data_IF_211721088810
#
_entry.id   IF_211721088810
#
_cell.length_a   1.000
_cell.length_b   1.000
_cell.length_c   1.000
_cell.angle_alpha   90.00
_cell.angle_beta   90.00
_cell.angle_gamma   90.00
#
_symmetry.space_group_name_H-M   'P 1'
#
loop_
_entity.id
_entity.type
_entity.pdbx_description
1 polymer ?
#
# COMPACT_ATOMS: atom_id res chain seq x y z
N UNK A 1 30.97 -87.45 18.26
CA UNK A 1 30.60 -89.03 18.40
C UNK A 1 29.47 -89.15 17.35
N UNK A 2 29.77 -89.82 16.27
CA UNK A 2 28.78 -89.78 14.75
C UNK A 2 28.18 -90.82 15.60
N UNK A 3 26.61 -91.06 15.77
CA UNK A 3 25.77 -92.22 16.32
C UNK A 3 25.55 -92.91 15.19
N UNK A 4 25.95 -93.85 14.95
CA UNK A 4 26.17 -94.66 13.94
C UNK A 4 24.84 -95.39 14.01
N UNK A 5 23.85 -95.34 13.12
CA UNK A 5 22.38 -95.85 13.52
C UNK A 5 22.43 -97.35 12.61
N UNK A 6 22.16 -98.30 13.21
CA UNK A 6 22.42 -99.84 13.36
C UNK A 6 20.64 -100.03 12.54
N UNK A 7 20.48 -101.07 11.51
CA UNK A 7 19.49 -101.87 11.22
C UNK A 7 19.65 -103.57 11.43
N UNK A 8 18.82 -103.79 12.34
CA UNK A 8 18.77 -105.58 12.95
C UNK A 8 18.31 -106.01 11.24
N UNK A 9 19.43 -107.10 10.88
CA UNK A 9 19.28 -107.37 9.55
C UNK A 9 18.30 -108.98 9.74
N UNK A 10 17.11 -109.21 9.76
CA UNK A 10 16.50 -110.82 10.44
C UNK A 10 17.08 -112.11 9.62
N UNK A 11 17.65 -111.69 8.58
CA UNK A 11 18.33 -113.02 7.74
C UNK A 11 19.80 -113.77 8.22
N UNK A 12 20.59 -112.51 8.72
CA UNK A 12 21.82 -112.81 9.11
C UNK A 12 21.98 -112.49 10.77
N UNK A 13 20.93 -112.21 11.34
CA UNK A 13 21.13 -111.92 12.52
C UNK A 13 22.28 -111.44 12.83
N UNK A 14 22.68 -109.89 12.27
CA UNK A 14 23.81 -109.09 12.24
C UNK A 14 23.13 -107.61 12.57
N UNK A 15 23.77 -106.63 13.29
CA UNK A 15 23.27 -105.17 13.00
C UNK A 15 24.40 -104.60 11.82
N UNK A 16 23.62 -104.39 10.70
CA UNK A 16 24.22 -103.74 10.00
C UNK A 16 24.35 -102.17 9.60
N UNK A 17 25.06 -101.16 9.50
CA UNK A 17 25.47 -100.04 9.72
C UNK A 17 24.79 -99.45 8.39
N UNK A 18 23.65 -98.90 8.53
CA UNK A 18 22.83 -97.62 7.79
C UNK A 18 23.74 -96.82 7.29
N UNK A 19 24.67 -97.00 5.76
CA UNK A 19 25.18 -96.10 5.42
C UNK A 19 24.73 -95.14 5.13
N UNK A 20 24.38 -93.38 5.33
CA UNK A 20 23.77 -93.19 4.80
C UNK A 20 23.94 -92.63 3.07
N UNK A 21 22.93 -92.86 2.27
CA UNK A 21 22.85 -92.51 0.85
C UNK A 21 22.90 -90.91 0.45
N UNK A 22 23.11 -90.39 -0.45
CA UNK A 22 23.55 -89.38 -0.83
C UNK A 22 22.79 -88.29 -0.69
N UNK A 23 20.97 -89.00 -1.01
CA UNK A 23 19.65 -88.36 -0.85
C UNK A 23 19.51 -88.08 0.34
N UNK A 24 19.32 -88.62 1.52
CA UNK A 24 19.84 -88.31 3.22
C UNK A 24 20.47 -87.76 3.40
N UNK A 25 21.75 -87.73 3.21
CA UNK A 25 22.85 -86.19 3.28
C UNK A 25 22.33 -85.04 2.76
N UNK A 26 21.84 -84.80 1.04
CA UNK A 26 21.80 -84.03 0.93
C UNK A 26 20.02 -83.35 1.57
N UNK A 27 19.51 -84.26 1.86
CA UNK A 27 17.75 -84.09 2.56
C UNK A 27 17.97 -83.34 4.17
N UNK A 28 19.10 -84.01 4.87
CA UNK A 28 19.86 -83.23 5.95
C UNK A 28 20.56 -81.40 5.62
N UNK A 29 21.25 -81.73 4.76
CA UNK A 29 21.80 -80.56 4.71
C UNK A 29 21.13 -78.84 4.47
N UNK A 30 19.52 -79.93 3.33
CA UNK A 30 18.64 -78.40 2.58
C UNK A 30 18.06 -78.19 4.35
N UNK A 31 17.72 -79.13 5.08
CA UNK A 31 17.02 -78.83 6.46
C UNK A 31 17.76 -78.00 7.07
N UNK A 32 19.25 -78.27 7.29
CA UNK A 32 20.11 -77.15 8.03
C UNK A 32 20.18 -75.82 7.57
N UNK A 33 19.95 -75.88 6.31
CA UNK A 33 20.40 -74.60 5.75
C UNK A 33 19.04 -73.97 5.94
N UNK A 34 17.37 -74.76 5.65
CA UNK A 34 15.96 -73.80 5.43
C UNK A 34 16.34 -73.36 6.79
N UNK A 35 16.32 -74.38 8.09
CA UNK A 35 16.38 -73.80 9.59
C UNK A 35 17.39 -72.60 9.74
N UNK A 36 18.44 -72.81 9.40
CA UNK A 36 19.60 -71.81 9.35
C UNK A 36 19.01 -70.27 8.46
N UNK A 37 17.77 -70.25 7.69
CA UNK A 37 17.79 -69.18 6.98
C UNK A 37 16.37 -68.68 7.75
N UNK A 38 15.45 -69.52 8.32
CA UNK A 38 14.36 -69.31 9.37
C UNK A 38 14.76 -68.35 10.30
N UNK A 39 15.79 -69.13 10.86
CA UNK A 39 16.21 -68.42 12.14
C UNK A 39 16.73 -66.94 12.04
N UNK A 40 17.78 -66.94 10.90
CA UNK A 40 18.24 -65.25 10.46
C UNK A 40 16.98 -64.54 9.92
N UNK A 41 16.05 -65.15 9.06
CA UNK A 41 14.92 -64.30 8.74
C UNK A 41 14.42 -63.41 10.10
N UNK A 42 14.24 -64.70 11.87
CA UNK A 42 13.50 -64.34 12.78
C UNK A 42 14.20 -63.54 13.10
N UNK A 43 15.64 -63.07 13.18
CA UNK A 43 16.59 -62.57 14.04
C UNK A 43 16.57 -60.96 13.24
N UNK A 44 16.61 -60.69 11.86
CA UNK A 44 16.68 -59.86 10.96
C UNK A 44 15.13 -58.88 11.08
N UNK A 45 14.05 -59.80 11.62
CA UNK A 45 12.66 -59.48 11.75
C UNK A 45 12.77 -58.47 13.44
N UNK A 46 13.24 -59.37 14.41
CA UNK A 46 13.78 -58.90 15.65
C UNK A 46 14.50 -57.63 15.73
N UNK A 47 15.68 -58.01 14.64
CA UNK A 47 16.36 -56.70 14.49
C UNK A 47 15.90 -55.60 14.63
N UNK A 48 15.03 -55.73 13.23
CA UNK A 48 14.60 -54.53 12.57
C UNK A 48 13.59 -53.73 13.51
N UNK A 49 13.15 -54.69 14.30
CA UNK A 49 12.08 -53.90 14.95
C UNK A 49 12.22 -53.19 16.04
N UNK A 50 13.14 -54.11 16.88
CA UNK A 50 13.72 -53.33 18.04
C UNK A 50 14.74 -52.80 18.30
N UNK A 51 15.83 -52.66 16.92
CA UNK A 51 16.83 -51.88 16.86
C UNK A 51 17.12 -50.42 15.77
N UNK A 52 16.75 -49.62 15.92
CA UNK A 52 17.11 -48.51 14.77
C UNK A 52 18.52 -48.82 14.20
N UNK A 53 18.62 -48.51 12.89
CA UNK A 53 20.13 -48.60 12.51
C UNK A 53 20.54 -47.10 12.50
N UNK A 54 21.79 -47.27 12.89
CA UNK A 54 22.69 -45.69 12.77
C UNK A 54 22.31 -44.67 12.10
N UNK A 55 22.28 -45.22 10.64
CA UNK A 55 21.88 -44.35 9.38
C UNK A 55 20.50 -43.93 9.64
N UNK A 56 19.51 -44.71 9.88
CA UNK A 56 18.06 -43.75 10.60
C UNK A 56 18.39 -43.21 11.65
N UNK A 57 19.31 -43.25 12.44
CA UNK A 57 19.17 -41.97 13.60
C UNK A 57 19.72 -40.91 13.17
N UNK A 58 20.43 -41.12 12.13
CA UNK A 58 21.46 -39.72 11.87
C UNK A 58 20.26 -38.88 10.47
N UNK A 59 19.78 -39.57 9.96
CA UNK A 59 18.57 -39.18 9.22
C UNK A 59 17.46 -38.68 9.67
N UNK A 60 17.13 -39.37 10.83
CA UNK A 60 15.92 -38.51 11.98
C UNK A 60 16.21 -36.96 12.41
N UNK A 61 17.74 -37.08 12.72
CA UNK A 61 18.92 -36.19 13.16
C UNK A 61 18.53 -35.01 12.33
N UNK A 62 18.93 -35.09 11.15
CA UNK A 62 18.97 -34.37 9.64
C UNK A 62 17.40 -33.66 9.81
N UNK A 63 16.72 -34.66 9.87
CA UNK A 63 14.90 -34.11 9.95
C UNK A 63 14.66 -33.05 10.48
N UNK A 64 14.90 -33.30 11.94
CA UNK A 64 14.58 -32.66 13.51
C UNK A 64 15.07 -31.14 12.97
N UNK A 65 16.22 -31.08 12.53
CA UNK A 65 17.44 -30.38 12.45
C UNK A 65 17.07 -29.12 11.21
N UNK A 66 16.27 -29.16 10.34
CA UNK A 66 15.87 -29.02 9.09
C UNK A 66 14.28 -28.29 9.69
N UNK A 67 13.54 -29.06 10.17
CA UNK A 67 12.11 -28.65 11.12
C UNK A 67 12.45 -27.48 11.78
N UNK A 68 13.57 -27.27 12.53
CA UNK A 68 14.22 -26.36 13.36
C UNK A 68 15.00 -25.27 12.48
N UNK A 69 15.33 -25.50 11.79
CA UNK A 69 15.59 -24.12 10.68
C UNK A 69 14.31 -23.55 10.07
N UNK A 70 13.45 -24.40 9.23
CA UNK A 70 12.35 -24.02 8.76
C UNK A 70 11.60 -22.55 10.04
N UNK A 71 11.36 -23.67 11.11
CA UNK A 71 10.91 -22.85 11.97
C UNK A 71 11.27 -21.66 12.34
N UNK A 72 12.78 -21.51 12.30
CA UNK A 72 13.71 -20.08 13.01
C UNK A 72 13.44 -18.85 11.39
N UNK A 73 13.13 -19.76 10.35
CA UNK A 73 13.16 -18.89 9.17
C UNK A 73 11.76 -18.57 9.62
N UNK A 74 10.60 -18.57 9.80
CA UNK A 74 9.20 -18.75 9.72
C UNK A 74 9.04 -17.35 11.09
N UNK A 75 9.92 -17.47 11.89
CA UNK A 75 10.28 -16.42 12.92
C UNK A 75 10.48 -15.27 12.49
N UNK A 76 11.92 -15.21 11.59
CA UNK A 76 12.31 -14.31 10.69
C UNK A 76 11.27 -13.47 10.22
N UNK A 77 10.46 -14.39 9.08
CA UNK A 77 9.44 -13.84 8.45
C UNK A 77 8.50 -13.28 8.82
N UNK A 78 8.01 -13.65 9.89
CA UNK A 78 7.01 -13.01 11.67
C UNK A 78 7.72 -11.74 11.58
N UNK A 79 8.74 -11.20 11.81
CA UNK A 79 9.65 -9.86 12.23
C UNK A 79 9.52 -8.95 10.98
N UNK A 80 10.13 -9.67 9.45
CA UNK A 80 9.80 -8.58 8.46
C UNK A 80 8.73 -8.33 8.10
N UNK A 81 7.36 -9.12 8.22
CA UNK A 81 6.08 -8.93 8.20
C UNK A 81 5.76 -7.63 9.13
N UNK A 82 5.98 -8.13 10.30
CA UNK A 82 5.99 -6.67 11.17
C UNK A 82 6.70 -5.39 10.90
N UNK A 83 7.90 -5.72 10.18
CA UNK A 83 8.39 -4.07 9.58
C UNK A 83 8.00 -3.82 8.05
N UNK A 84 7.70 -4.89 7.28
CA UNK A 84 6.78 -4.30 6.24
C UNK A 84 5.79 -3.19 6.37
N UNK A 85 4.79 -3.94 7.65
CA UNK A 85 3.53 -3.45 7.80
C UNK A 85 3.58 -2.09 8.69
N UNK A 86 4.66 -1.99 9.26
CA UNK A 86 4.94 -0.95 9.98
C UNK A 86 5.47 0.43 8.78
N UNK A 87 6.07 -0.03 7.65
CA UNK A 87 6.79 0.50 6.59
C UNK A 87 5.24 1.21 5.95
N UNK A 88 4.60 0.12 5.89
CA UNK A 88 3.21 0.42 4.81
C UNK A 88 2.52 1.71 5.36
N UNK A 89 2.38 1.32 7.13
CA UNK A 89 1.80 2.32 7.65
C UNK A 89 1.94 3.95 7.83
N UNK A 90 3.74 3.69 8.04
CA UNK A 90 4.15 5.38 7.73
C UNK A 90 4.06 5.75 6.60
N UNK A 91 4.14 5.17 5.10
CA UNK A 91 3.83 5.35 4.11
C UNK A 91 2.46 6.27 3.92
N UNK A 92 1.68 5.31 4.24
CA UNK A 92 0.20 5.50 4.31
C UNK A 92 -0.13 6.86 5.28
N UNK A 93 0.11 7.03 6.45
CA UNK A 93 -0.16 7.93 7.51
C UNK A 93 0.70 9.50 7.41
N UNK A 94 2.11 8.90 7.18
CA UNK A 94 2.94 10.11 7.31
C UNK A 94 3.10 10.77 6.37
N UNK A 95 3.82 9.96 5.44
CA UNK A 95 4.53 10.71 4.04
C UNK A 95 3.26 10.73 3.27
N UNK A 96 2.73 10.06 2.49
CA UNK A 96 1.29 10.41 1.64
C UNK A 96 0.69 11.02 2.35
N UNK A 97 0.56 11.92 3.62
CA UNK A 97 -0.17 12.59 4.48
C UNK A 97 0.29 14.18 4.07
N UNK A 98 1.61 13.89 4.21
CA UNK A 98 2.52 14.89 3.75
C UNK A 98 2.56 15.49 2.83
N UNK A 99 2.60 14.61 1.50
CA UNK A 99 2.23 15.07 0.00
C UNK A 99 1.13 15.28 -0.37
N UNK A 100 -0.14 14.95 0.50
CA UNK A 100 -1.07 15.04 0.23
C UNK A 100 -2.02 14.10 -1.00
N UNK A 101 -1.32 12.79 -0.97
CA UNK A 101 -0.95 11.86 -1.40
C UNK A 101 -2.17 10.58 -1.23
N UNK A 102 -2.94 10.05 -2.36
CA UNK A 102 -4.21 9.03 -2.56
C UNK A 102 -3.35 7.36 -1.49
N UNK A 103 -3.65 6.95 -0.30
CA UNK A 103 -2.53 5.56 0.29
C UNK A 103 -2.92 4.92 -0.83
N UNK A 104 -2.29 3.59 -1.01
CA UNK A 104 -2.16 2.51 -1.75
C UNK A 104 -3.33 1.69 -1.63
N UNK A 105 -3.85 1.15 -2.30
CA UNK A 105 -5.36 0.36 -2.48
C UNK A 105 -4.92 -0.97 -1.73
N UNK A 106 -5.76 -1.90 -0.45
CA UNK A 106 -5.24 -3.22 0.06
C UNK A 106 -4.80 -3.68 -0.99
N UNK A 107 -5.59 -3.76 -1.70
CA UNK A 107 -5.71 -4.90 -2.89
C UNK A 107 -4.85 -5.07 -3.61
N UNK A 108 -4.00 -4.22 -4.02
CA UNK A 108 -2.40 -3.86 -4.62
C UNK A 108 -1.64 -4.20 -3.71
N UNK A 109 -1.47 -3.89 -2.60
CA UNK A 109 -1.23 -4.70 -2.04
C UNK A 109 -0.75 -6.26 -1.45
N UNK A 110 -2.16 -6.40 -1.23
CA UNK A 110 -2.35 -8.00 -0.72
C UNK A 110 -2.11 -8.76 -2.85
N UNK A 111 -2.02 -8.13 -3.57
CA UNK A 111 -2.32 -8.59 -4.93
C UNK A 111 -1.79 -10.14 -5.14
N UNK A 112 -2.24 -11.07 -4.85
CA UNK A 112 -2.20 -12.42 -5.10
C UNK A 112 -1.14 -12.60 -6.18
N UNK A 113 -0.11 -13.63 -5.56
CA UNK A 113 0.46 -14.35 -7.05
C UNK A 113 -0.18 -14.81 -7.66
N UNK A 114 -0.85 -15.33 -9.00
CA UNK A 114 -1.19 -16.06 -9.75
C UNK A 114 -0.85 -17.24 -9.81
N UNK A 115 -1.31 -17.73 -9.84
CA UNK A 115 -0.97 -19.36 -10.86
C UNK A 115 -1.63 -20.50 -9.58
N UNK A 116 -2.59 -21.74 -10.42
CA UNK A 116 -3.27 -22.81 -9.59
C UNK A 116 -2.32 -23.44 -8.87
N UNK A 117 -1.30 -23.88 -9.46
CA UNK A 117 -0.71 -24.95 -8.28
C UNK A 117 1.14 -24.27 -8.31
N UNK A 118 1.46 -23.45 -7.92
CA UNK A 118 2.63 -22.93 -7.72
C UNK A 118 3.52 -23.68 -6.99
N UNK A 119 3.11 -24.55 -5.53
CA UNK A 119 3.57 -25.04 -4.91
C UNK A 119 3.60 -26.62 -5.13
N UNK A 120 2.68 -27.11 -6.34
CA UNK A 120 2.63 -28.68 -6.40
C UNK A 120 3.77 -29.80 -6.18
N UNK A 121 5.00 -29.15 -6.68
CA UNK A 121 5.92 -29.73 -6.02
C UNK A 121 6.80 -29.88 -4.76
N UNK A 122 6.09 -29.07 -3.89
CA UNK A 122 6.32 -29.22 -2.69
C UNK A 122 5.48 -30.31 -1.98
N UNK A 123 4.14 -30.75 -2.69
CA UNK A 123 3.91 -31.39 -1.63
C UNK A 123 3.75 -32.98 -2.20
N UNK A 124 3.37 -33.68 -1.21
CA UNK A 124 3.94 -35.56 -1.03
C UNK A 124 4.74 -36.09 -0.17
N UNK A 125 5.73 -34.89 0.42
CA UNK A 125 6.62 -35.50 1.49
C UNK A 125 6.25 -35.26 3.07
N UNK A 126 6.19 -35.70 3.55
CA UNK A 126 6.17 -35.86 5.39
C UNK A 126 5.71 -34.25 5.89
N UNK A 127 6.78 -33.51 5.85
CA UNK A 127 6.29 -31.91 6.09
C UNK A 127 6.62 -30.98 4.92
N UNK A 128 5.17 -31.81 4.00
CA UNK A 128 5.16 -30.52 2.22
C UNK A 128 4.48 -29.51 3.36
N UNK A 129 3.89 -29.48 4.27
CA UNK A 129 2.90 -28.82 4.66
C UNK A 129 3.61 -27.40 5.41
N UNK A 130 4.09 -27.78 5.96
CA UNK A 130 5.34 -26.69 6.56
C UNK A 130 6.14 -26.13 5.38
N UNK A 131 6.85 -26.59 4.76
CA UNK A 131 7.75 -26.48 3.24
C UNK A 131 6.57 -25.11 2.61
N UNK A 132 5.51 -25.59 2.11
CA UNK A 132 4.35 -24.80 1.26
C UNK A 132 4.12 -24.12 1.94
N UNK A 133 3.78 -23.31 3.53
CA UNK A 133 3.63 -22.38 4.15
C UNK A 133 4.56 -21.31 4.20
N UNK A 134 5.92 -21.75 4.48
CA UNK A 134 6.74 -21.03 4.70
C UNK A 134 7.27 -20.36 3.35
N UNK A 135 7.07 -20.92 2.26
CA UNK A 135 7.32 -20.88 0.45
C UNK A 135 6.28 -19.75 0.52
N UNK A 136 4.73 -19.92 0.42
CA UNK A 136 4.10 -19.51 0.28
C UNK A 136 4.03 -17.74 0.78
N UNK A 137 4.84 -17.80 2.01
CA UNK A 137 4.82 -16.12 3.23
C UNK A 137 5.80 -15.54 2.79
N UNK A 138 6.77 -16.30 2.17
CA UNK A 138 8.25 -15.89 1.40
C UNK A 138 7.72 -15.01 0.79
N UNK A 139 6.48 -15.92 -0.07
CA UNK A 139 6.34 -15.42 -1.53
C UNK A 139 5.46 -13.63 -1.64
N UNK A 140 4.28 -13.93 -0.58
CA UNK A 140 3.64 -13.07 -0.16
C UNK A 140 4.41 -11.35 0.60
N UNK A 141 5.34 -11.92 1.36
CA UNK A 141 6.01 -11.40 2.16
C UNK A 141 7.13 -10.42 0.88
N UNK A 142 7.85 -11.01 -0.06
CA UNK A 142 8.90 -10.44 -1.08
C UNK A 142 7.83 -9.61 -1.98
N UNK A 143 6.45 -9.75 -2.50
CA UNK A 143 5.31 -9.20 -3.35
C UNK A 143 4.96 -7.93 -2.52
N UNK A 144 4.90 -7.94 -1.29
CA UNK A 144 4.58 -6.34 -0.31
C UNK A 144 5.70 -5.72 -0.32
N UNK A 145 7.02 -6.08 -0.03
CA UNK A 145 8.67 -5.32 0.04
C UNK A 145 8.32 -4.77 -1.48
N UNK A 146 7.99 -5.42 -2.48
CA UNK A 146 8.38 -5.22 -3.75
C UNK A 146 7.23 -3.72 -4.07
N UNK A 147 5.52 -3.74 -3.71
CA UNK A 147 4.85 -2.78 -3.86
C UNK A 147 5.73 -1.46 -3.52
N UNK A 148 6.24 -2.12 -2.12
CA UNK A 148 6.51 -0.99 -1.15
C UNK A 148 7.65 -0.04 -1.60
N UNK A 149 8.30 -0.99 -2.25
CA UNK A 149 9.53 -0.29 -2.33
C UNK A 149 9.18 0.59 -3.60
N UNK A 150 8.60 0.53 -4.41
CA UNK A 150 7.50 1.03 -5.61
C UNK A 150 6.93 1.89 -5.16
N UNK A 151 6.58 2.34 -3.83
CA UNK A 151 5.85 3.49 -3.12
C UNK A 151 6.94 4.81 -2.48
N UNK A 152 7.88 3.99 -2.18
CA UNK A 152 8.85 4.93 -1.70
C UNK A 152 9.84 5.26 -2.64
N UNK A 153 9.85 4.62 -4.11
CA UNK A 153 9.99 5.48 -5.38
C UNK A 153 9.16 7.06 -5.51
N UNK A 154 7.98 6.36 -5.58
CA UNK A 154 6.87 7.33 -5.81
C UNK A 154 7.12 8.97 -4.49
N UNK A 155 7.29 8.49 -3.61
CA UNK A 155 7.36 9.37 -2.23
C UNK A 155 8.92 10.06 -2.53
N UNK A 156 9.83 9.40 -2.94
CA UNK A 156 11.06 10.27 -3.12
C UNK A 156 10.95 11.29 -4.32
N UNK A 157 10.04 10.74 -4.88
CA UNK A 157 10.06 11.91 -6.39
C UNK A 157 8.90 13.09 -5.65
N UNK A 158 7.71 12.57 -4.71
CA UNK A 158 7.31 13.95 -4.48
C UNK A 158 8.00 14.95 -3.55
N UNK A 159 8.80 14.22 -2.76
CA UNK A 159 9.88 14.94 -1.77
C UNK A 159 10.65 16.08 -2.94
N UNK A 160 11.56 15.60 -3.67
CA UNK A 160 12.27 16.32 -4.85
C UNK A 160 11.77 17.57 -5.31
N UNK A 161 9.93 17.17 -5.40
CA UNK A 161 9.51 18.01 -6.20
C UNK A 161 8.01 18.94 -5.38
N UNK A 162 8.57 18.96 -3.96
CA UNK A 162 8.23 19.36 -2.80
C UNK A 162 8.28 21.00 -3.18
N UNK A 163 9.74 21.60 -3.46
CA UNK A 163 9.51 22.83 -3.76
C UNK A 163 8.37 23.57 -4.72
N UNK A 164 8.36 22.68 -5.89
CA UNK A 164 7.61 22.98 -6.66
C UNK A 164 5.61 22.81 -6.32
N UNK A 165 5.46 21.64 -5.58
CA UNK A 165 4.16 21.85 -5.27
C UNK A 165 3.85 23.04 -4.33
N UNK A 166 5.04 23.66 -3.12
CA UNK A 166 5.09 24.25 -2.44
C UNK A 166 4.73 25.55 -3.13
N UNK A 167 5.05 25.83 -4.70
CA UNK A 167 4.98 26.44 -5.38
C UNK A 167 3.48 27.14 -5.69
N UNK A 168 3.27 25.92 -6.03
CA UNK A 168 1.64 26.01 -6.86
C UNK A 168 0.65 26.19 -5.50
N UNK A 169 0.37 25.54 -4.22
CA UNK A 169 -0.46 25.77 -3.43
C UNK A 169 -0.97 27.60 -3.49
N UNK A 170 -2.10 27.58 -3.68
CA UNK A 170 -2.30 29.12 -3.44
C UNK A 170 -2.45 29.90 -2.61
N UNK A 171 -1.73 30.15 -2.03
CA UNK A 171 -0.73 30.44 -0.73
C UNK A 171 -0.83 31.67 0.32
N UNK A 172 -1.36 32.73 -1.17
CA UNK A 172 -1.64 34.31 -1.26
C UNK A 172 -2.54 34.91 -1.67
N UNK A 173 -3.32 35.60 -0.84
CA UNK A 173 -4.50 36.53 -1.35
C UNK A 173 -3.94 37.10 -2.37
N UNK A 174 -5.56 36.95 -3.61
CA UNK A 174 -4.82 37.66 -5.17
C UNK A 174 -5.16 38.65 -5.34
N UNK A 175 -4.97 39.65 -4.38
CA UNK A 175 -5.29 40.86 -4.56
C UNK A 175 -4.46 42.06 -3.83
N UNK A 176 -4.58 43.43 -4.50
CA UNK A 176 -3.50 44.16 -3.99
C UNK A 176 -3.60 44.48 -2.57
N UNK A 177 -2.35 44.59 -1.15
CA UNK A 177 -2.03 44.83 -0.30
C UNK A 177 -2.67 45.61 0.08
N UNK A 178 -2.86 47.01 -0.61
CA UNK A 178 -4.06 47.86 0.17
C UNK A 178 -5.40 47.84 0.44
N UNK A 179 -6.00 46.61 0.03
CA UNK A 179 -7.13 45.94 -0.60
C UNK A 179 -7.39 44.55 0.52
N UNK A 180 -6.73 43.86 0.90
CA UNK A 180 -6.30 42.47 1.77
C UNK A 180 -7.23 42.21 2.63
N UNK A 181 -7.62 43.30 2.99
CA UNK A 181 -8.11 43.25 4.50
C UNK A 181 -9.81 43.73 4.41
N UNK A 182 -10.24 43.79 2.73
CA UNK A 182 -11.85 44.92 2.83
C UNK A 182 -12.27 43.60 2.27
N UNK A 183 -12.66 42.15 2.72
CA UNK A 183 -13.53 41.68 2.36
C UNK A 183 -14.68 41.83 3.20
N UNK A 184 -15.98 41.94 1.90
CA UNK A 184 -17.18 42.01 1.83
C UNK A 184 -18.01 40.47 2.09
N UNK A 185 -17.17 39.11 1.70
CA UNK A 185 -18.52 38.32 1.82
C UNK A 185 -17.39 36.95 2.72
N UNK A 186 -17.64 36.21 2.96
CA UNK A 186 -16.96 35.09 3.17
C UNK A 186 -17.57 33.51 2.54
N UNK A 187 -16.71 32.86 2.53
CA UNK A 187 -16.98 31.45 2.20
C UNK A 187 -17.92 30.95 3.30
N UNK A 188 -19.37 30.34 2.90
CA UNK A 188 -20.32 29.62 3.60
C UNK A 188 -21.71 30.50 3.31
N UNK A 189 -22.78 30.21 4.28
CA UNK A 189 -24.40 30.68 3.99
C UNK A 189 -24.10 31.96 4.25
N UNK A 190 -24.84 32.69 3.24
CA UNK A 190 -25.33 34.07 3.55
C UNK A 190 -27.05 34.47 2.91
N UNK A 191 -27.02 35.50 2.88
CA UNK A 191 -28.15 35.63 2.26
C UNK A 191 -27.97 36.62 1.15
N UNK A 192 -28.45 36.61 0.04
CA UNK A 192 -28.35 36.60 -1.44
C UNK A 192 -28.36 38.18 -1.40
N UNK A 193 -27.90 39.31 -1.70
CA UNK A 193 -27.53 40.22 -1.69
C UNK A 193 -28.72 41.25 -2.87
N UNK A 194 -29.12 40.34 -3.62
CA UNK A 194 -30.44 40.48 -5.09
C UNK A 194 -31.83 39.71 -4.32
N UNK A 195 -31.35 38.74 -4.43
CA UNK A 195 -32.59 37.93 -4.43
C UNK A 195 -33.73 37.64 -3.46
N UNK A 196 -32.71 37.95 -2.12
CA UNK A 196 -32.49 38.40 -0.51
C UNK A 196 -33.16 36.55 -0.38
N UNK A 197 -32.60 35.00 -0.86
CA UNK A 197 -32.59 34.10 -0.62
C UNK A 197 -31.68 33.50 -0.03
N UNK A 198 -31.55 32.25 1.02
CA UNK A 198 -30.54 31.73 1.65
C UNK A 198 -29.82 31.26 0.79
N UNK A 199 -28.37 31.71 0.10
CA UNK A 199 -27.40 30.74 -0.49
C UNK A 199 -26.51 30.27 -0.33
N UNK A 200 -25.36 29.15 -0.64
CA UNK A 200 -24.13 29.02 -0.01
C UNK A 200 -23.22 29.82 -1.30
N UNK A 201 -22.38 30.31 -0.54
CA UNK A 201 -21.74 31.30 -0.82
C UNK A 201 -19.87 30.32 -1.10
N UNK A 202 -19.25 30.50 -2.40
CA UNK A 202 -18.63 29.11 -2.54
C UNK A 202 -17.07 29.87 -2.84
N UNK A 203 -17.02 31.16 -2.22
CA UNK A 203 -15.68 31.77 -2.42
C UNK A 203 -15.67 32.80 -1.05
N UNK A 204 -14.74 33.55 -1.64
CA UNK A 204 -14.12 34.61 -0.71
C UNK A 204 -14.37 36.34 -1.64
N UNK A 205 -15.33 37.45 -1.26
CA UNK A 205 -15.47 38.31 -2.06
C UNK A 205 -14.30 39.31 -1.67
N UNK A 206 -13.67 40.12 -2.42
CA UNK A 206 -13.15 41.31 -2.16
C UNK A 206 -13.23 42.50 -2.62
N UNK A 207 -13.86 43.82 -1.83
CA UNK A 207 -13.84 45.05 -2.47
C UNK A 207 -13.09 45.96 -2.46
N UNK A 208 -13.15 46.38 -3.97
CA UNK A 208 -11.58 47.36 -4.38
C UNK A 208 -12.06 47.59 -5.76
N UNK A 209 -11.26 48.94 -5.88
CA UNK A 209 -11.89 49.68 -6.74
C UNK A 209 -11.62 49.07 -8.35
N UNK A 210 -12.81 49.50 -8.97
CA UNK A 210 -12.44 49.03 -11.01
C UNK A 210 -10.78 49.04 -11.28
N UNK A 211 -10.09 48.41 -11.98
CA UNK A 211 -8.92 48.23 -11.93
C UNK A 211 -7.41 48.02 -11.17
N UNK A 212 -8.40 47.49 -9.99
CA UNK A 212 -7.38 46.99 -9.10
C UNK A 212 -6.99 45.83 -9.63
N UNK A 213 -5.23 45.35 -9.16
CA UNK A 213 -4.82 44.42 -9.96
C UNK A 213 -5.41 43.20 -9.32
N UNK A 214 -5.30 42.36 -10.25
CA UNK A 214 -5.54 40.81 -8.95
C UNK A 214 -4.03 39.93 -9.97
N UNK A 215 -4.00 38.77 -9.01
CA UNK A 215 -2.38 37.94 -8.97
C UNK A 215 -3.16 36.52 -9.14
N UNK A 216 -2.35 35.77 -9.79
CA UNK A 216 -2.15 34.40 -9.57
C UNK A 216 -2.14 34.28 -7.84
N UNK A 217 -2.70 33.40 -7.27
CA UNK A 217 -2.35 32.70 -5.87
C UNK A 217 -1.08 31.92 -5.85
N UNK A 218 -0.96 31.41 -6.78
CA UNK A 218 0.38 29.86 -6.83
C UNK A 218 0.54 29.58 -8.42
N UNK A 219 1.40 29.25 -8.70
CA UNK A 219 2.43 28.72 -9.80
C UNK A 219 1.07 27.85 -10.53
N UNK A 220 1.03 28.13 -11.94
CA UNK A 220 0.02 27.37 -12.60
C UNK A 220 0.13 27.48 -13.91
N UNK A 221 -1.22 26.92 -14.70
CA UNK A 221 -1.51 27.26 -16.33
C UNK A 221 -2.60 27.64 -16.25
N UNK A 222 -3.36 28.67 -16.73
CA UNK A 222 -5.01 29.22 -17.12
C UNK A 222 -5.66 28.46 -18.08
N UNK A 223 -6.06 27.64 -17.87
CA UNK A 223 -7.16 26.40 -17.85
C UNK A 223 -8.56 27.03 -18.74
N UNK A 224 -8.87 28.31 -18.14
CA UNK A 224 -9.97 29.12 -18.67
C UNK A 224 -9.64 30.56 -18.46
N UNK A 225 -9.85 31.86 -19.54
CA UNK A 225 -9.66 32.70 -19.43
C UNK A 225 -11.08 33.31 -20.68
N UNK A 226 -12.12 33.96 -20.16
CA UNK A 226 -13.42 34.38 -20.63
C UNK A 226 -13.64 35.19 -20.40
N UNK A 227 -14.73 36.50 -21.68
CA UNK A 227 -15.33 37.18 -20.93
C UNK A 227 -16.51 37.16 -21.49
N UNK A 228 -17.51 37.45 -20.38
CA UNK A 228 -19.06 37.56 -20.11
C UNK A 228 -19.64 38.68 -19.34
N UNK A 229 -20.98 38.60 -19.74
CA UNK A 229 -21.72 39.64 -19.26
C UNK A 229 -22.59 39.08 -18.16
N UNK A 230 -22.80 37.58 -17.98
CA UNK A 230 -23.19 36.88 -16.98
C UNK A 230 -22.67 36.06 -16.21
N UNK A 231 -23.71 35.84 -15.02
CA UNK A 231 -22.67 34.61 -13.73
C UNK A 231 -21.97 35.20 -13.21
N UNK A 232 -20.38 34.64 -13.04
CA UNK A 232 -19.13 35.15 -12.85
C UNK A 232 -18.72 36.55 -13.51
N UNK A 233 -19.02 37.23 -14.73
CA UNK A 233 -18.92 37.78 -15.91
C UNK A 233 -17.44 37.51 -16.14
N UNK A 234 -16.52 38.25 -16.40
CA UNK A 234 -15.07 37.93 -16.92
C UNK A 234 -14.32 37.37 -16.24
N UNK A 235 -13.79 36.08 -16.13
CA UNK A 235 -13.41 34.69 -15.54
C UNK A 235 -12.10 34.56 -16.09
N UNK A 236 -11.22 33.93 -15.02
CA UNK A 236 -10.05 33.57 -14.97
C UNK A 236 -9.86 32.21 -14.32
N UNK A 237 -9.83 31.00 -14.81
CA UNK A 237 -9.24 29.94 -13.67
C UNK A 237 -7.82 29.43 -14.06
N UNK A 238 -6.90 29.10 -13.08
CA UNK A 238 -6.05 28.40 -13.07
C UNK A 238 -5.84 27.17 -12.31
N UNK A 239 -5.39 26.18 -13.15
CA UNK A 239 -4.76 25.51 -12.71
C UNK A 239 -3.45 25.30 -12.31
N UNK A 240 -3.50 24.48 -10.78
CA UNK A 240 -1.69 24.87 -10.28
C UNK A 240 -1.29 23.23 -10.29
N UNK A 241 -2.17 22.32 -10.44
CA UNK A 241 -1.52 21.01 -10.25
C UNK A 241 -1.53 20.57 -8.44
N UNK A 242 -1.63 19.45 -8.91
CA UNK A 242 -1.59 18.37 -7.32
C UNK A 242 -3.32 18.74 -6.75
N UNK A 243 -4.27 19.04 -7.52
CA UNK A 243 -5.87 18.93 -7.17
C UNK A 243 -6.13 20.47 -7.54
N UNK A 244 -5.29 21.60 -7.15
CA UNK A 244 -5.55 22.46 -7.01
C UNK A 244 -6.16 23.54 -8.14
N UNK A 245 -7.26 24.45 -8.32
CA UNK A 245 -8.10 25.17 -9.03
C UNK A 245 -8.39 25.95 -8.15
N UNK A 246 -8.49 27.56 -8.81
CA UNK A 246 -8.45 28.64 -8.40
C UNK A 246 -9.42 29.64 -9.58
N UNK A 247 -9.89 30.09 -9.01
CA UNK A 247 -11.46 31.13 -9.87
C UNK A 247 -11.46 32.38 -9.53
N UNK A 248 -10.97 33.59 -10.51
CA UNK A 248 -11.09 34.89 -10.43
C UNK A 248 -12.55 35.14 -11.50
N UNK A 249 -12.84 36.38 -10.65
CA UNK A 249 -14.46 36.28 -11.23
C UNK A 249 -14.71 38.34 -11.20
N UNK A 250 -15.54 37.96 -11.80
CA UNK A 250 -16.07 39.59 -12.04
C UNK A 250 -14.82 40.55 -12.54
N UNK A 251 -14.19 40.18 -13.47
CA UNK A 251 -12.78 41.54 -13.69
C UNK A 251 -13.25 42.07 -14.67
N UNK A 252 -12.86 43.19 -14.95
CA UNK A 252 -12.72 44.52 -15.58
C UNK A 252 -12.37 43.79 -16.75
N UNK A 253 -10.71 43.37 -16.58
CA UNK A 253 -9.54 43.24 -17.78
C UNK A 253 -8.93 41.65 -17.12
N UNK A 254 -8.92 40.48 -18.40
CA UNK A 254 -7.81 39.86 -18.51
C UNK A 254 -6.65 39.98 -18.88
N UNK A 255 -5.61 39.83 -18.55
CA UNK A 255 -4.22 40.07 -18.95
C UNK A 255 -3.42 38.63 -19.28
N UNK A 256 -4.00 37.17 -19.43
CA UNK A 256 -3.95 36.29 -19.81
C UNK A 256 -4.61 35.37 -20.49
N UNK A 257 -4.16 34.28 -21.01
CA UNK A 257 -5.02 33.48 -22.30
C UNK A 257 -4.87 32.12 -21.68
N UNK A 258 -5.51 31.48 -21.95
CA UNK A 258 -5.40 29.88 -22.03
C UNK A 258 -4.37 29.19 -22.55
N UNK A 259 -3.89 28.31 -21.36
CA UNK A 259 -2.58 27.62 -22.00
C UNK A 259 -1.36 28.55 -21.40
N UNK A 260 -1.59 29.28 -21.02
CA UNK A 260 -0.36 30.38 -20.43
C UNK A 260 0.27 29.84 -19.17
N UNK A 261 1.33 29.76 -19.06
CA UNK A 261 1.81 29.47 -17.10
C UNK A 261 1.52 30.85 -16.72
N UNK A 262 1.63 30.96 -15.37
CA UNK A 262 1.72 31.46 -14.53
C UNK A 262 2.17 31.25 -13.15
N UNK A 263 3.30 32.41 -12.55
CA UNK A 263 3.61 32.11 -11.28
C UNK A 263 2.60 33.17 -10.27
N UNK A 264 3.15 32.26 -8.97
CA UNK A 264 2.77 32.94 -7.93
C UNK A 264 2.99 34.45 -7.64
N UNK A 265 1.65 35.17 -7.50
CA UNK A 265 2.23 37.05 -7.37
C UNK A 265 1.80 37.84 -9.01
N UNK A 266 2.32 36.91 -10.25
CA UNK A 266 2.04 37.43 -11.35
C UNK A 266 0.50 38.42 -11.51
N UNK A 267 0.88 39.33 -11.98
CA UNK A 267 -0.61 40.07 -12.55
C UNK A 267 -1.80 39.29 -13.65
N UNK A 268 -2.31 38.76 -13.52
CA UNK A 268 -3.79 38.18 -14.30
C UNK A 268 -4.63 38.85 -14.95
N UNK A 269 -5.11 40.31 -14.31
CA UNK A 269 -6.29 40.46 -14.07
C UNK A 269 -6.23 41.77 -13.42
N UNK A 270 -7.57 42.43 -13.64
CA UNK A 270 -7.83 43.73 -12.92
C UNK A 270 -9.49 43.60 -12.27
N UNK A 271 -9.22 43.78 -11.08
CA UNK A 271 -10.93 44.03 -10.44
C UNK A 271 -11.97 44.99 -11.26
N UNK A 272 -13.10 44.21 -11.32
CA UNK A 272 -14.22 44.84 -12.17
C UNK A 272 -15.55 44.77 -11.65
N UNK A 273 -16.36 44.63 -12.23
CA UNK A 273 -17.98 44.80 -11.75
C UNK A 273 -19.08 44.12 -12.47
N UNK A 274 -18.52 43.13 -13.49
CA UNK A 274 -18.80 42.75 -14.44
C UNK A 274 -19.67 41.16 -14.48
N UNK A 275 -20.63 40.54 -14.66
CA UNK A 275 -21.79 39.63 -14.51
C UNK A 275 -22.64 40.06 -13.08
N UNK A 276 -23.17 39.30 -13.13
CA UNK A 276 -24.18 39.49 -11.54
C UNK A 276 -23.06 40.07 -10.27
N UNK A 277 -23.15 41.43 -10.14
CA UNK A 277 -21.92 42.03 -9.43
C UNK A 277 -23.02 43.29 -8.90
N UNK A 278 -22.97 43.38 -7.90
CA UNK A 278 -23.77 44.36 -7.10
C UNK A 278 -22.80 45.70 -7.05
N UNK A 279 -21.38 45.73 -7.35
CA UNK A 279 -20.35 46.94 -6.97
C UNK A 279 -19.42 46.15 -7.02
N UNK A 280 -18.12 47.26 -7.40
CA UNK A 280 -16.68 46.71 -7.70
C UNK A 280 -16.13 45.82 -6.20
N UNK A 281 -15.72 44.50 -6.71
CA UNK A 281 -15.22 43.64 -6.30
C UNK A 281 -14.34 42.35 -7.01
N UNK A 282 -13.33 41.80 -6.03
CA UNK A 282 -13.32 40.09 -6.84
C UNK A 282 -13.85 39.28 -6.32
N UNK A 283 -14.42 38.15 -6.95
CA UNK A 283 -14.92 36.77 -5.92
C UNK A 283 -13.71 35.89 -6.80
N UNK A 284 -13.43 35.44 -5.26
CA UNK A 284 -12.23 34.12 -5.57
C UNK A 284 -12.44 33.09 -4.78
N UNK A 285 -12.21 32.02 -5.31
CA UNK A 285 -12.82 30.76 -5.10
C UNK A 285 -10.93 29.79 -5.51
N UNK A 286 -11.23 28.79 -4.25
CA UNK A 286 -10.41 27.60 -4.60
C UNK A 286 -10.81 26.46 -3.91
N UNK A 287 -10.67 25.55 -4.93
CA UNK A 287 -10.94 23.83 -5.42
C UNK A 287 -10.01 23.35 -5.21
N UNK A 288 -10.29 21.95 -4.23
CA UNK A 288 -9.09 20.94 -3.83
C UNK A 288 -9.71 19.85 -4.60
N UNK A 289 -8.96 19.21 -5.55
CA UNK A 289 -9.78 17.57 -5.61
C UNK A 289 -11.02 17.93 -6.51
N UNK A 290 -11.43 19.09 -7.15
CA UNK A 290 -13.07 19.50 -7.48
C UNK A 290 -14.05 19.51 -6.57
N UNK A 291 -13.38 20.00 -5.19
CA UNK A 291 -14.32 20.25 -4.15
C UNK A 291 -13.80 21.78 -3.97
N UNK A 292 -15.06 22.63 -3.74
CA UNK A 292 -14.56 24.27 -3.48
C UNK A 292 -14.73 24.17 -1.91
N UNK A 293 -13.46 25.20 -1.68
CA UNK A 293 -13.27 25.33 -0.09
C UNK A 293 -12.81 26.00 0.08
N UNK A 294 -13.10 26.60 1.44
CA UNK A 294 -13.07 27.74 2.27
C UNK A 294 -11.42 28.49 1.37
N UNK A 295 -11.41 29.64 0.74
CA UNK A 295 -9.86 30.53 0.35
C UNK A 295 -9.53 30.77 1.73
N UNK A 296 -10.14 30.87 2.99
CA UNK A 296 -9.22 31.83 3.88
C UNK A 296 -7.93 30.56 4.32
N UNK A 297 -8.44 29.45 4.62
CA UNK A 297 -7.47 28.22 4.88
C UNK A 297 -6.27 28.61 3.97
N UNK A 298 -5.89 29.24 3.04
CA UNK A 298 -4.83 29.42 2.17
C UNK A 298 -4.21 30.83 2.02
N UNK A 299 -4.55 32.13 2.58
CA UNK A 299 -4.00 32.81 2.97
C UNK A 299 -2.76 33.10 3.65
N UNK A 300 -1.99 31.97 4.22
CA UNK A 300 -1.11 31.98 5.32
C UNK A 300 0.30 32.85 4.54
N UNK A 301 0.90 32.73 3.20
CA UNK A 301 2.07 32.83 2.62
C UNK A 301 2.50 34.25 3.00
N UNK A 302 1.12 34.99 2.64
CA UNK A 302 1.28 36.56 2.71
C UNK A 302 1.16 37.56 3.97
N UNK A 303 0.47 36.55 5.27
CA UNK A 303 -0.05 37.23 6.39
C UNK A 303 0.87 36.90 7.52
N UNK A 304 0.46 37.83 8.83
CA UNK A 304 1.72 37.80 9.93
C UNK A 304 0.20 36.83 10.55
N UNK A 305 0.78 36.24 11.29
CA UNK A 305 0.14 35.06 12.46
C UNK A 305 -1.52 36.23 12.96
N UNK A 306 -1.49 37.08 13.50
CA UNK A 306 -2.63 38.16 14.54
C UNK A 306 -3.78 38.35 12.89
N UNK A 307 -3.02 39.15 12.09
CA UNK A 307 -4.08 39.36 10.84
C UNK A 307 -4.87 37.90 10.80
N UNK A 308 -4.13 36.68 10.31
CA UNK A 308 -4.86 35.50 9.88
C UNK A 308 -6.28 35.22 10.82
N UNK A 309 -5.57 35.15 12.09
CA UNK A 309 -6.92 35.10 13.17
C UNK A 309 -7.87 35.80 13.12
N UNK A 310 -7.29 37.40 13.35
CA UNK A 310 -8.48 38.04 12.66
C UNK A 310 -9.75 37.72 11.46
N UNK A 311 -8.98 37.57 10.70
CA UNK A 311 -9.76 37.05 9.44
C UNK A 311 -10.69 35.80 9.87
N UNK A 312 -10.26 34.75 10.31
CA UNK A 312 -10.40 33.62 10.73
C UNK A 312 -12.19 33.78 11.60
N UNK A 313 -11.65 34.75 12.60
CA UNK A 313 -12.63 35.21 13.60
C UNK A 313 -13.77 36.14 12.92
N UNK A 314 -13.28 36.58 11.85
CA UNK A 314 -14.15 37.23 10.73
C UNK A 314 -15.20 36.70 9.91
N UNK A 315 -14.72 35.79 9.81
CA UNK A 315 -15.52 34.62 9.00
C UNK A 315 -16.41 33.31 10.03
N UNK A 316 -15.97 33.17 10.54
CA UNK A 316 -16.94 32.50 11.55
C UNK A 316 -17.99 33.59 12.46
N UNK A 317 -17.70 34.65 12.14
CA UNK A 317 -18.86 35.54 12.92
C UNK A 317 -19.62 35.93 11.77
N UNK A 318 -19.70 35.74 10.40
CA UNK A 318 -20.40 36.10 9.08
C UNK A 318 -21.08 34.71 8.74
N UNK A 319 -20.46 33.32 9.30
CA UNK A 319 -21.51 32.45 9.23
C UNK A 319 -22.55 32.39 10.48
N UNK A 320 -22.11 32.65 11.07
CA UNK A 320 -22.91 32.49 12.57
C UNK A 320 -24.55 33.18 12.40
N UNK A 321 -23.77 34.75 11.92
CA UNK A 321 -25.42 35.40 12.32
C UNK A 321 -26.06 35.02 10.71
N UNK A 322 -25.90 33.88 10.14
CA UNK A 322 -26.62 33.55 9.30
C UNK A 322 -27.94 32.39 9.48
N UNK A 323 -27.26 31.82 10.43
CA UNK A 323 -27.30 29.91 10.84
C UNK A 323 -28.90 30.39 12.08
N UNK A 324 -29.00 32.10 12.63
CA UNK A 324 -29.73 32.16 13.47
C UNK A 324 -31.40 33.25 13.03
#
# INVERSE_FOLDING_TARGET
>A
MAKNTYRFNEENLQYELIKPTLKTGLLRAVSIIFSGILFAGIVLIIANNFFTSPKELILQRENEQYQLQISIINDRLERLDKVASDLQERDDNIYRVIFEAEPIPPEVRDAGIGGSDRYSKLKGFKNSDLIVKTTKKTDELSNKLYIQSKSFDEVFKMARNKEKMMACIPAIQPISDKYKRRISAFYGYRIHPIYKTRIFHEGVDFSAPIGTDVYASGDGVVVQATRSNYGYGNIIKIDHGYGYVTVYAHLQKINVRKGQKVKRGQTIGAVGSTGLSTGPHLHYEVHKNNKKVNPIYYFFNNMNAEDYDEIIKLANRSVANVSN
#
